data_IF_447075353380
#
_entry.id   IF_447075353380
#
_cell.length_a   1.000
_cell.length_b   1.000
_cell.length_c   1.000
_cell.angle_alpha   90.00
_cell.angle_beta   90.00
_cell.angle_gamma   90.00
#
_symmetry.space_group_name_H-M   'P 1'
#
loop_
_entity.id
_entity.type
_entity.pdbx_description
1 polymer ?
#
# COMPACT_ATOMS: atom_id res chain seq x y z
N UNK A 1 -9.44 -0.90 -11.92
CA UNK A 1 -8.33 0.31 -12.38
C UNK A 1 -7.26 0.49 -12.43
N UNK A 2 -6.87 1.24 -13.38
CA UNK A 2 -4.97 0.71 -14.50
C UNK A 2 -4.62 1.90 -13.61
N UNK A 3 -3.11 1.50 -14.03
CA UNK A 3 -2.18 2.51 -13.24
C UNK A 3 -2.27 3.86 -13.38
N UNK A 4 -2.57 4.85 -14.66
CA UNK A 4 -2.65 6.08 -14.58
C UNK A 4 -3.95 6.79 -13.73
N UNK A 5 -5.29 5.88 -13.63
CA UNK A 5 -6.19 5.97 -13.08
C UNK A 5 -5.72 5.69 -11.40
N UNK A 6 -4.71 4.94 -11.13
CA UNK A 6 -4.40 5.26 -10.02
C UNK A 6 -3.85 6.13 -9.36
N UNK A 7 -2.71 6.53 -10.34
CA UNK A 7 -2.01 7.63 -9.90
C UNK A 7 -2.85 9.12 -10.11
N UNK A 8 -4.25 9.54 -11.15
CA UNK A 8 -4.61 10.75 -10.62
C UNK A 8 -5.47 10.67 -9.54
N UNK A 9 -5.40 9.72 -8.19
CA UNK A 9 -6.62 9.57 -7.18
C UNK A 9 -4.82 10.21 -6.18
N UNK A 10 -4.15 10.06 -6.61
CA UNK A 10 -3.07 10.36 -5.59
C UNK A 10 -3.43 11.69 -4.80
N UNK A 11 -3.52 13.20 -5.94
CA UNK A 11 -3.86 14.38 -5.23
C UNK A 11 -5.04 14.52 -5.31
N UNK A 12 -6.37 13.58 -5.62
CA UNK A 12 -7.54 14.08 -5.80
C UNK A 12 -7.76 14.14 -3.97
N UNK A 13 -9.01 15.67 -3.74
CA UNK A 13 -8.96 15.84 -2.58
C UNK A 13 -10.57 14.93 -2.42
N UNK A 14 -10.17 14.13 -0.61
CA UNK A 14 -11.32 13.84 -0.51
C UNK A 14 -11.86 13.51 0.69
N UNK A 15 -12.85 14.12 0.81
CA UNK A 15 -13.60 14.26 2.07
C UNK A 15 -13.50 13.48 2.88
N UNK A 16 -13.91 13.17 4.30
CA UNK A 16 -14.00 12.38 5.29
C UNK A 16 -15.24 10.98 4.73
N UNK A 17 -16.30 12.09 4.63
CA UNK A 17 -17.58 11.24 4.20
C UNK A 17 -17.45 10.09 3.02
N UNK A 18 -16.66 10.69 2.02
CA UNK A 18 -16.31 9.88 0.97
C UNK A 18 -15.39 9.19 0.68
N UNK A 19 -14.76 8.37 2.05
CA UNK A 19 -13.71 7.81 2.60
C UNK A 19 -14.50 6.57 2.49
N UNK A 20 -13.56 5.09 1.87
CA UNK A 20 -14.30 3.98 2.22
C UNK A 20 -13.54 3.63 3.59
N UNK A 21 -14.25 2.68 4.60
CA UNK A 21 -13.35 2.34 5.72
C UNK A 21 -13.00 1.49 5.23
N UNK A 22 -11.55 0.77 5.68
CA UNK A 22 -10.58 -0.54 5.12
C UNK A 22 -11.15 -1.70 5.81
N UNK A 23 -11.97 -1.55 7.05
CA UNK A 23 -12.62 -2.54 7.88
C UNK A 23 -14.05 -2.99 6.68
N UNK A 24 -14.78 -2.31 6.55
CA UNK A 24 -15.61 -2.63 4.79
C UNK A 24 -15.48 -3.18 3.90
N UNK A 25 -13.53 -3.31 3.45
CA UNK A 25 -13.14 -4.02 2.66
C UNK A 25 -13.14 -5.81 2.71
N UNK A 26 -13.88 -5.84 2.32
CA UNK A 26 -13.88 -7.71 2.22
C UNK A 26 -13.50 -8.35 0.77
N UNK A 27 -12.42 -8.98 1.23
CA UNK A 27 -11.79 -9.90 0.52
C UNK A 27 -11.71 -11.16 0.42
N UNK A 28 -12.29 -12.44 -0.74
CA UNK A 28 -12.33 -13.41 -1.12
C UNK A 28 -10.84 -13.82 -0.96
N UNK A 29 -10.17 -14.75 -0.04
CA UNK A 29 -8.94 -14.83 0.40
C UNK A 29 -8.38 -16.55 -0.79
N UNK A 30 -9.39 -17.23 -1.23
CA UNK A 30 -9.37 -18.28 -1.87
C UNK A 30 -8.72 -18.15 -3.27
N UNK A 31 -9.54 -16.30 -4.13
CA UNK A 31 -9.00 -15.84 -4.88
C UNK A 31 -7.45 -15.78 -5.20
N UNK A 32 -7.05 -15.93 -6.40
CA UNK A 32 -5.65 -15.66 -6.38
C UNK A 32 -4.94 -14.30 -6.41
N UNK A 33 -3.98 -13.98 -6.19
CA UNK A 33 -3.02 -12.49 -5.83
C UNK A 33 -3.96 -11.51 -6.50
N UNK A 34 -3.68 -11.56 -8.02
CA UNK A 34 -4.03 -10.49 -8.70
C UNK A 34 -5.35 -10.02 -8.92
N UNK A 35 -6.35 -10.73 -8.65
CA UNK A 35 -7.89 -10.85 -8.51
C UNK A 35 -8.37 -10.13 -7.61
N UNK A 36 -7.58 -10.73 -6.16
CA UNK A 36 -8.03 -9.97 -4.75
C UNK A 36 -7.26 -8.46 -4.61
N UNK A 37 -5.85 -8.60 -5.38
CA UNK A 37 -5.91 -7.01 -5.65
C UNK A 37 -6.62 -6.11 -6.76
N UNK A 38 -7.14 -6.75 -7.51
CA UNK A 38 -8.38 -5.75 -8.41
C UNK A 38 -9.48 -5.37 -7.73
N UNK A 39 -10.03 -6.44 -6.83
CA UNK A 39 -11.42 -6.27 -6.02
C UNK A 39 -11.41 -5.42 -5.30
N UNK A 40 -9.89 -5.46 -4.64
CA UNK A 40 -9.27 -4.19 -3.15
C UNK A 40 -9.63 -2.92 -3.66
N UNK A 41 -8.89 -2.62 -4.90
CA UNK A 41 -8.99 -1.73 -6.06
C UNK A 41 -10.71 -1.10 -5.97
N UNK A 42 -10.96 -2.05 -6.58
CA UNK A 42 -12.48 -1.47 -6.79
C UNK A 42 -13.39 -1.10 -5.58
N UNK A 43 -13.43 -1.94 -4.23
CA UNK A 43 -13.93 -1.74 -3.23
C UNK A 43 -13.15 -0.62 -2.15
N UNK A 44 -12.32 -0.19 -2.30
CA UNK A 44 -11.51 0.65 -1.55
C UNK A 44 -11.74 2.24 -2.42
N UNK A 45 -12.12 2.33 -3.08
CA UNK A 45 -11.95 3.38 -4.55
C UNK A 45 -10.63 4.36 -4.64
N UNK A 46 -10.39 5.22 -3.33
CA UNK A 46 -9.36 5.75 -2.98
C UNK A 46 -8.01 4.95 -2.17
N UNK A 47 -7.32 4.49 -2.76
CA UNK A 47 -6.55 3.71 -2.21
C UNK A 47 -5.38 4.83 -1.22
N UNK A 48 -5.49 6.30 -1.17
CA UNK A 48 -4.56 7.38 -1.24
C UNK A 48 -5.20 7.75 0.20
N UNK A 49 -6.99 7.41 -0.05
CA UNK A 49 -7.28 8.14 0.98
C UNK A 49 -8.84 7.32 1.42
N UNK A 50 -8.28 6.91 2.42
CA UNK A 50 -9.27 6.13 3.03
C UNK A 50 -9.64 6.25 4.62
N UNK A 51 -10.44 5.44 5.58
CA UNK A 51 -10.78 5.69 7.23
C UNK A 51 -10.24 4.41 7.84
N UNK A 52 -9.90 4.23 8.65
CA UNK A 52 -9.99 2.85 9.84
C UNK A 52 -11.05 2.97 10.97
N UNK A 53 -11.76 2.86 10.91
CA UNK A 53 -12.82 3.35 11.95
C UNK A 53 -13.06 4.93 11.78
N UNK A 54 -12.87 5.70 13.07
CA UNK A 54 -13.05 7.08 12.94
C UNK A 54 -11.83 7.78 12.78
N UNK A 55 -10.57 7.09 12.12
CA UNK A 55 -9.58 7.40 11.89
C UNK A 55 -9.19 7.85 10.37
N UNK A 56 -9.23 8.97 10.00
CA UNK A 56 -8.70 9.43 8.26
C UNK A 56 -7.23 8.96 8.14
N UNK A 57 -7.35 8.52 6.93
CA UNK A 57 -5.61 8.27 6.38
C UNK A 57 -5.56 9.04 5.14
N UNK A 58 -4.18 9.65 5.23
CA UNK A 58 -4.21 10.00 3.78
C UNK A 58 -2.72 9.45 3.54
N UNK A 59 -2.90 8.74 2.41
CA UNK A 59 -0.87 7.73 2.03
C UNK A 59 -0.22 8.92 0.93
N UNK A 60 0.61 9.04 1.67
CA UNK A 60 1.51 10.19 0.37
C UNK A 60 2.81 9.88 1.01
N UNK A 61 3.79 9.87 -0.64
CA UNK A 61 5.55 9.52 -0.52
C UNK A 61 5.67 10.56 -0.28
N UNK A 62 6.58 10.80 0.89
CA UNK A 62 7.59 11.28 1.01
C UNK A 62 8.64 12.34 -0.08
N UNK A 63 8.54 13.50 0.11
CA UNK A 63 9.65 14.14 -0.85
C UNK A 63 10.66 13.55 -0.75
N UNK A 64 11.12 13.49 0.52
CA UNK A 64 12.83 12.96 0.61
C UNK A 64 12.67 12.12 2.04
N UNK A 65 13.71 11.26 1.56
CA UNK A 65 13.94 10.21 2.81
C UNK A 65 13.97 9.00 2.20
N UNK A 66 14.60 7.88 2.65
CA UNK A 66 14.77 6.37 1.99
C UNK A 66 13.22 5.80 1.01
N UNK A 67 13.24 5.42 0.18
CA UNK A 67 12.49 4.67 -0.82
C UNK A 67 11.96 3.82 0.32
N UNK A 68 10.59 3.04 -0.39
CA UNK A 68 9.88 2.07 0.02
C UNK A 68 11.16 0.83 0.03
N UNK A 69 11.60 0.95 -1.09
CA UNK A 69 12.59 -0.44 -1.46
C UNK A 69 13.86 -0.38 -0.86
N UNK A 70 14.11 0.91 -0.57
CA UNK A 70 15.29 0.85 0.49
C UNK A 70 14.72 0.34 2.06
N UNK A 71 13.84 0.82 2.64
CA UNK A 71 12.95 0.32 3.57
C UNK A 71 12.59 -1.48 3.39
N UNK A 72 12.22 -1.67 2.48
CA UNK A 72 12.24 -3.31 2.96
C UNK A 72 13.55 -3.80 2.82
N UNK A 73 14.34 -3.03 2.14
CA UNK A 73 15.92 -4.06 2.03
C UNK A 73 16.23 -3.74 3.20
N UNK A 74 16.67 -2.86 3.77
CA UNK A 74 17.24 -2.96 5.16
C UNK A 74 16.29 -3.67 6.53
N UNK A 75 15.08 -3.54 5.97
CA UNK A 75 14.14 -4.04 6.82
C UNK A 75 14.60 -6.10 6.70
N UNK A 76 14.72 -6.63 5.66
CA UNK A 76 15.18 -7.76 5.63
C UNK A 76 16.34 -7.96 5.69
N UNK A 77 17.41 -6.98 5.46
CA UNK A 77 18.70 -7.29 5.64
C UNK A 77 18.72 -7.53 7.31
N UNK A 78 18.25 -7.07 8.22
CA UNK A 78 18.56 -6.93 9.77
C UNK A 78 17.74 -8.03 10.21
N UNK A 79 16.84 -8.75 9.16
CA UNK A 79 16.11 -10.04 9.99
C UNK A 79 16.81 -11.51 9.80
N UNK A 80 17.50 -11.12 7.84
CA UNK A 80 18.50 -11.65 8.16
C UNK A 80 19.98 -11.67 8.71
N UNK A 81 19.67 -12.73 9.47
CA UNK A 81 21.39 -12.29 10.89
C UNK A 81 22.52 -12.25 10.06
N UNK A 82 23.25 -11.77 10.79
CA UNK A 82 24.95 -11.49 9.70
C UNK A 82 25.59 -12.81 10.05
N UNK A 83 25.47 -13.56 8.81
CA UNK A 83 26.48 -14.49 8.17
C UNK A 83 26.36 -14.77 7.01
N UNK A 84 26.77 -13.58 6.18
CA UNK A 84 27.25 -14.29 4.41
C UNK A 84 28.32 -13.14 4.48
N UNK A 85 29.70 -14.09 4.90
CA UNK A 85 30.69 -13.38 4.65
C UNK A 85 30.73 -13.12 2.92
N UNK A 86 30.33 -11.88 2.05
CA UNK A 86 30.63 -11.80 0.65
C UNK A 86 31.36 -11.38 -0.14
N UNK A 87 32.86 -11.83 0.23
CA UNK A 87 33.71 -12.21 -0.23
C UNK A 87 34.26 -13.47 -1.31
N UNK A 88 33.05 -13.96 -1.46
CA UNK A 88 33.45 -14.92 -2.49
C UNK A 88 32.59 -15.52 -3.05
N UNK A 89 32.12 -14.40 -4.35
CA UNK A 89 31.39 -14.25 -5.45
C UNK A 89 32.11 -13.29 -6.35
#
# INVERSE_FOLDING_TARGET
MTRDQLFQLKDKAAFVSERVDIEAVNMDQAMPAAWRAEEYLRQIGNPYAFKCGEISVNVCFAESGRTFREALVSCFAASLGKKANIDSL
#
